data_IF_115082232554
#
_entry.id   IF_115082232554
#
_cell.length_a   1.000
_cell.length_b   1.000
_cell.length_c   1.000
_cell.angle_alpha   90.00
_cell.angle_beta   90.00
_cell.angle_gamma   90.00
#
_symmetry.space_group_name_H-M   'P 1'
#
loop_
_entity.id
_entity.type
_entity.pdbx_description
1 polymer ?
#
# COMPACT_ATOMS: atom_id res chain seq x y z
N UNK A 1 6.47 -23.28 -3.21
CA UNK A 1 5.62 -22.64 -3.37
C UNK A 1 5.67 -21.66 -4.54
N UNK A 2 4.61 -22.05 -5.55
CA UNK A 2 4.55 -21.01 -6.62
C UNK A 2 4.42 -19.66 -6.74
N UNK A 3 4.94 -18.84 -7.31
CA UNK A 3 4.89 -17.20 -6.88
C UNK A 3 3.78 -17.48 -8.26
N UNK A 4 2.47 -17.30 -7.65
CA UNK A 4 1.97 -16.20 -8.72
C UNK A 4 2.20 -15.11 -8.98
N UNK A 5 2.89 -14.71 -10.05
CA UNK A 5 2.86 -13.73 -11.08
C UNK A 5 2.19 -12.82 -10.68
N UNK A 6 1.87 -11.66 -10.32
CA UNK A 6 0.99 -10.96 -10.70
C UNK A 6 1.60 -9.80 -11.97
N UNK A 7 0.81 -10.52 -13.57
CA UNK A 7 1.15 -9.22 -13.91
C UNK A 7 0.44 -8.20 -14.35
N UNK A 8 0.38 -7.06 -13.17
CA UNK A 8 0.67 -5.79 -13.12
C UNK A 8 1.84 -4.97 -13.77
N UNK A 9 1.08 -4.05 -14.97
CA UNK A 9 2.68 -3.22 -15.36
C UNK A 9 2.58 -2.14 -14.54
N UNK A 10 2.31 -2.14 -13.02
CA UNK A 10 1.98 -0.83 -12.29
C UNK A 10 3.51 -0.89 -11.46
N UNK A 11 4.50 0.15 -11.50
CA UNK A 11 5.33 0.24 -10.69
C UNK A 11 5.24 0.31 -9.40
N UNK A 12 5.02 -0.35 -8.26
CA UNK A 12 5.01 0.03 -6.77
C UNK A 12 6.23 0.95 -6.52
N UNK A 13 6.29 1.49 -5.71
CA UNK A 13 7.22 2.47 -4.92
C UNK A 13 7.35 2.08 -3.65
N UNK A 14 8.55 1.42 -3.38
CA UNK A 14 8.97 0.62 -1.70
C UNK A 14 8.79 2.09 -0.82
N UNK A 15 7.96 2.04 -0.36
CA UNK A 15 7.74 2.91 0.96
C UNK A 15 8.97 2.91 2.09
N UNK A 16 9.02 1.75 2.39
CA UNK A 16 9.46 1.17 3.61
C UNK A 16 9.38 -0.19 4.47
N UNK A 17 9.80 -0.41 5.82
CA UNK A 17 9.00 -1.89 6.45
C UNK A 17 8.66 -1.21 7.93
N UNK A 18 7.95 -1.58 8.56
CA UNK A 18 6.80 -1.36 9.76
C UNK A 18 8.06 -2.02 10.66
N UNK A 19 7.87 -1.83 11.97
CA UNK A 19 7.92 -2.33 13.48
C UNK A 19 7.51 -3.56 13.57
N UNK A 20 6.52 -3.83 12.98
CA UNK A 20 5.65 -5.07 12.44
C UNK A 20 6.13 -6.17 11.44
N UNK A 21 7.35 -5.96 10.97
CA UNK A 21 7.84 -6.30 9.64
C UNK A 21 7.07 -6.61 8.50
N UNK A 22 6.35 -5.79 8.19
CA UNK A 22 5.21 -5.27 7.13
C UNK A 22 6.15 -4.33 6.46
N UNK A 23 6.49 -4.92 4.92
CA UNK A 23 6.82 -4.17 3.63
C UNK A 23 5.81 -3.43 3.20
N UNK A 24 6.06 -1.88 2.65
CA UNK A 24 4.78 -0.95 2.91
C UNK A 24 5.45 -0.51 1.21
N UNK A 25 3.96 -0.92 0.33
CA UNK A 25 4.02 -0.17 -0.95
C UNK A 25 3.23 0.84 -1.16
N UNK A 26 3.94 1.92 -1.99
CA UNK A 26 3.32 3.24 -2.48
C UNK A 26 2.26 2.88 -3.83
N UNK A 27 1.03 3.28 -4.11
CA UNK A 27 0.46 3.35 -5.53
C UNK A 27 0.11 4.61 -5.53
N UNK A 28 -0.66 5.33 -6.78
CA UNK A 28 -1.72 6.41 -6.86
C UNK A 28 -2.29 6.42 -5.93
N UNK A 29 -3.30 4.95 -5.78
CA UNK A 29 -4.91 4.90 -5.44
C UNK A 29 -4.63 4.01 -4.55
N UNK A 30 -3.48 3.52 -3.73
CA UNK A 30 -3.52 2.80 -2.63
C UNK A 30 -2.52 2.45 -2.29
N UNK A 31 -2.17 2.16 -0.80
CA UNK A 31 -1.02 1.16 0.16
C UNK A 31 -0.87 -0.15 -0.07
N UNK A 32 -0.65 -0.76 0.10
CA UNK A 32 -0.42 -2.09 -0.19
C UNK A 32 0.78 -2.47 1.49
N UNK A 33 0.41 -3.32 1.97
CA UNK A 33 1.48 -3.71 3.37
C UNK A 33 0.93 -5.48 3.03
N UNK A 34 2.52 -6.24 2.75
CA UNK A 34 3.07 -7.52 2.58
C UNK A 34 3.73 -8.13 4.05
N UNK A 35 2.91 -8.33 4.98
CA UNK A 35 3.62 -9.21 5.91
C UNK A 35 4.02 -10.58 5.80
N UNK A 36 5.39 -10.20 5.96
CA UNK A 36 6.50 -11.39 5.30
C UNK A 36 6.09 -12.43 5.98
N UNK A 37 6.08 -12.66 7.55
CA UNK A 37 6.03 -13.67 8.82
C UNK A 37 4.74 -14.28 8.39
N UNK A 38 3.46 -13.58 7.89
CA UNK A 38 2.24 -14.01 7.76
C UNK A 38 1.89 -14.57 5.97
N UNK A 39 3.02 -13.98 5.04
CA UNK A 39 2.75 -14.12 3.98
C UNK A 39 1.12 -13.65 3.50
N UNK A 40 0.91 -12.44 4.11
CA UNK A 40 -0.37 -11.59 3.67
C UNK A 40 -0.12 -10.79 3.07
N UNK A 41 -1.31 -10.10 2.25
CA UNK A 41 -0.74 -9.14 1.70
C UNK A 41 -2.57 -7.66 1.58
N UNK A 42 -2.03 -7.09 2.04
CA UNK A 42 -3.62 -5.90 2.93
C UNK A 42 -3.59 -4.69 1.38
N UNK A 43 -4.59 -4.11 0.67
CA UNK A 43 -4.54 -3.63 0.27
C UNK A 43 -5.57 -2.31 0.73
N UNK A 44 -5.00 -1.55 1.00
CA UNK A 44 -5.47 0.06 1.84
C UNK A 44 -5.85 0.94 0.14
N UNK A 45 -7.26 0.68 0.24
CA UNK A 45 -7.80 2.22 -0.83
C UNK A 45 -7.76 3.71 -0.23
N UNK A 46 -7.03 4.62 -1.22
CA UNK A 46 -6.76 6.10 -0.63
C UNK A 46 -8.27 6.76 -1.25
N UNK A 47 -9.14 7.22 -0.40
CA UNK A 47 -10.23 7.54 -0.98
C UNK A 47 -10.15 8.97 -1.43
N UNK A 48 -10.73 9.44 -2.86
CA UNK A 48 -9.99 10.59 -3.62
C UNK A 48 -9.19 10.65 -4.02
N UNK A 49 -8.87 9.59 -4.68
CA UNK A 49 -7.79 9.53 -5.90
C UNK A 49 -8.21 9.16 -7.00
N UNK A 50 -9.53 9.14 -7.01
CA UNK A 50 -10.02 8.92 -8.68
C UNK A 50 -10.26 9.74 -9.42
N UNK A 51 -9.60 10.94 -9.37
CA UNK A 51 -8.87 11.82 -10.76
C UNK A 51 -7.27 11.70 -10.74
N UNK A 52 -6.45 11.48 -9.69
CA UNK A 52 -5.54 11.16 -9.70
C UNK A 52 -5.07 10.02 -10.58
N UNK A 53 -5.56 9.04 -10.91
CA UNK A 53 -5.19 7.82 -11.04
C UNK A 53 -3.62 7.53 -11.63
N UNK A 54 -3.39 8.62 -12.86
CA UNK A 54 -2.18 8.77 -13.34
C UNK A 54 -0.97 9.71 -12.89
N UNK A 55 -1.09 9.88 -11.63
CA UNK A 55 -0.03 11.01 -10.72
C UNK A 55 0.75 10.08 -10.08
N UNK A 56 1.98 10.61 -10.21
CA UNK A 56 3.31 9.59 -9.38
C UNK A 56 2.98 9.80 -8.12
N UNK A 57 2.33 9.22 -6.78
CA UNK A 57 1.93 9.90 -5.52
C UNK A 57 3.07 9.25 -4.88
N UNK A 58 3.63 9.97 -3.84
CA UNK A 58 4.86 9.31 -2.48
C UNK A 58 3.93 9.31 -1.43
N UNK A 59 3.74 8.17 -1.05
CA UNK A 59 3.12 8.15 0.86
C UNK A 59 4.27 8.03 1.36
N UNK A 60 3.99 8.73 2.52
CA UNK A 60 5.07 8.70 3.88
C UNK A 60 4.78 7.28 4.45
N UNK A 61 5.68 6.49 5.26
CA UNK A 61 5.73 5.05 6.03
C UNK A 61 4.98 5.59 6.97
N UNK A 62 4.86 6.77 7.44
CA UNK A 62 4.37 6.92 9.08
C UNK A 62 3.71 8.29 9.32
N UNK A 63 2.78 8.28 9.07
CA UNK A 63 1.65 9.42 8.86
C UNK A 63 0.86 8.50 9.98
N UNK A 64 1.55 9.38 11.45
CA UNK A 64 0.55 8.91 12.92
C UNK A 64 -1.03 10.16 12.48
N UNK A 65 -2.59 9.14 11.63
CA UNK A 65 -3.28 9.90 11.07
C UNK A 65 -3.97 9.99 12.58
N UNK A 66 -4.04 11.01 13.10
CA UNK A 66 -5.10 11.23 14.29
C UNK A 66 -6.18 11.02 14.45
N UNK A 67 -6.92 10.83 13.12
CA UNK A 67 -8.58 10.44 12.85
C UNK A 67 -8.83 9.13 12.35
N UNK A 68 -9.28 8.16 12.87
CA UNK A 68 -9.80 7.07 12.35
C UNK A 68 -10.85 6.87 11.39
N UNK A 69 -11.45 7.81 10.50
CA UNK A 69 -12.23 7.99 9.74
C UNK A 69 -11.57 8.17 8.11
N UNK A 70 -10.24 7.89 8.19
CA UNK A 70 -9.61 8.38 6.76
C UNK A 70 -9.60 6.96 6.15
N UNK A 71 -9.59 6.24 7.05
CA UNK A 71 -8.72 4.51 6.33
C UNK A 71 -9.69 3.52 6.23
N UNK A 72 -10.74 3.45 5.55
CA UNK A 72 -11.37 1.75 4.74
C UNK A 72 -10.36 0.79 4.62
N UNK A 73 -10.10 -0.24 5.51
CA UNK A 73 -9.64 -1.29 4.86
C UNK A 73 -10.48 -2.27 4.22
N UNK A 74 -10.20 -2.86 2.81
CA UNK A 74 -10.84 -3.78 2.22
C UNK A 74 -10.20 -5.26 1.82
#
# INVERSE_FOLDING_TARGET
>A
MEWKTVRGRDVLRFAGVTDSNEIVFGHPSCVIYYNIGKNTIVKVRIQGMEAFQSTNLSTFLDHKEVDPKLMEAF
#
